data_IF_965842470637
#
_entry.id   IF_965842470637
#
_cell.length_a   1.000
_cell.length_b   1.000
_cell.length_c   1.000
_cell.angle_alpha   90.00
_cell.angle_beta   90.00
_cell.angle_gamma   90.00
#
_symmetry.space_group_name_H-M   'P 1'
#
loop_
_entity.id
_entity.type
_entity.pdbx_description
1 polymer ?
#
# COMPACT_ATOMS: atom_id res chain seq x y z
N UNK A 1 12.33 -20.58 -48.98
CA UNK A 1 11.34 -19.53 -49.52
C UNK A 1 10.22 -20.22 -48.16
N UNK A 2 9.81 -20.84 -48.19
CA UNK A 2 8.65 -20.87 -47.18
C UNK A 2 9.35 -21.39 -45.61
N UNK A 3 10.92 -21.76 -46.04
CA UNK A 3 11.32 -22.01 -44.41
C UNK A 3 12.37 -20.75 -44.05
N UNK A 4 12.25 -19.83 -44.59
CA UNK A 4 13.29 -18.84 -44.19
C UNK A 4 12.28 -17.67 -43.41
N UNK A 5 11.17 -17.17 -44.07
CA UNK A 5 9.77 -17.04 -43.55
C UNK A 5 9.74 -17.39 -42.05
N UNK A 6 9.53 -18.45 -41.80
CA UNK A 6 9.05 -19.36 -40.35
C UNK A 6 10.36 -19.08 -39.43
N UNK A 7 11.53 -19.02 -39.67
CA UNK A 7 12.71 -18.88 -39.09
C UNK A 7 12.88 -17.40 -38.75
N UNK A 8 12.43 -16.89 -39.93
CA UNK A 8 12.48 -14.62 -39.21
C UNK A 8 11.10 -14.65 -38.40
N UNK A 9 9.94 -15.16 -38.57
CA UNK A 9 8.95 -15.07 -37.30
C UNK A 9 9.34 -15.37 -36.27
N UNK A 10 10.10 -16.69 -35.88
CA UNK A 10 10.26 -17.10 -34.59
C UNK A 10 11.53 -16.38 -33.82
N UNK A 11 12.64 -16.12 -34.71
CA UNK A 11 13.16 -15.10 -34.49
C UNK A 11 12.77 -13.72 -34.21
N UNK A 12 12.16 -12.74 -34.51
CA UNK A 12 11.35 -11.86 -33.90
C UNK A 12 10.83 -12.25 -33.03
N UNK A 13 10.28 -13.60 -32.47
CA UNK A 13 8.99 -13.31 -31.23
C UNK A 13 9.55 -13.83 -30.13
N UNK A 14 10.77 -14.40 -30.20
CA UNK A 14 12.32 -14.54 -29.40
C UNK A 14 12.90 -13.45 -29.55
N UNK A 15 12.81 -12.25 -29.66
CA UNK A 15 13.62 -10.94 -29.50
C UNK A 15 12.34 -10.32 -28.70
N UNK A 16 11.51 -10.28 -28.94
CA UNK A 16 10.09 -9.62 -28.18
C UNK A 16 10.43 -10.09 -27.00
N UNK A 17 10.08 -11.61 -27.27
CA UNK A 17 10.13 -12.06 -25.61
C UNK A 17 11.10 -11.59 -24.68
N UNK A 18 12.46 -11.58 -25.05
CA UNK A 18 13.90 -11.26 -24.34
C UNK A 18 13.83 -9.28 -23.92
N UNK A 19 13.10 -8.74 -25.01
CA UNK A 19 12.88 -7.81 -24.26
C UNK A 19 12.02 -7.21 -22.90
N UNK A 20 10.95 -8.31 -22.74
CA UNK A 20 10.07 -7.62 -22.04
C UNK A 20 10.57 -8.49 -20.72
N UNK A 21 11.59 -9.00 -20.61
CA UNK A 21 12.28 -9.78 -19.70
C UNK A 21 13.28 -8.69 -18.99
N UNK A 22 14.22 -7.60 -19.65
CA UNK A 22 14.86 -6.80 -19.44
C UNK A 22 14.16 -5.40 -18.57
N UNK A 23 13.00 -5.03 -19.17
CA UNK A 23 12.37 -4.25 -18.39
C UNK A 23 11.80 -4.41 -17.05
N UNK A 24 11.68 -5.47 -16.94
CA UNK A 24 11.01 -6.29 -15.89
C UNK A 24 11.99 -6.02 -14.31
N UNK A 25 13.24 -5.93 -14.75
CA UNK A 25 14.24 -6.33 -13.46
C UNK A 25 14.65 -5.27 -12.94
N UNK A 26 13.94 -4.03 -13.05
CA UNK A 26 13.69 -3.20 -12.37
C UNK A 26 12.72 -1.91 -12.32
N UNK A 27 11.82 -2.70 -11.34
CA UNK A 27 10.79 -1.81 -10.75
C UNK A 27 11.26 -0.89 -9.50
N UNK A 28 11.13 -0.06 -9.31
CA UNK A 28 11.77 1.05 -8.36
C UNK A 28 11.01 0.81 -7.16
N UNK A 29 11.80 0.41 -6.36
CA UNK A 29 11.23 -0.12 -4.96
C UNK A 29 10.06 1.10 -4.57
N UNK A 30 8.83 0.53 -3.86
CA UNK A 30 8.17 1.57 -3.11
C UNK A 30 8.79 2.61 -2.31
N UNK A 31 8.35 3.71 -1.54
CA UNK A 31 8.37 4.44 -0.99
C UNK A 31 7.54 4.31 0.52
N UNK A 32 8.01 4.04 1.47
CA UNK A 32 6.56 3.60 2.57
C UNK A 32 6.77 4.60 3.57
N UNK A 33 5.63 5.23 3.73
CA UNK A 33 4.82 6.67 4.68
C UNK A 33 3.91 6.42 5.69
N UNK A 34 4.53 5.99 6.77
CA UNK A 34 3.66 5.68 7.93
C UNK A 34 3.33 6.85 8.32
N UNK A 35 1.79 7.74 8.71
CA UNK A 35 0.99 8.43 9.36
C UNK A 35 -0.14 7.88 10.49
N UNK A 36 1.09 8.10 11.95
CA UNK A 36 0.17 7.55 13.01
C UNK A 36 -0.36 8.94 13.61
N UNK A 37 -1.65 9.70 14.08
CA UNK A 37 -2.15 10.17 14.43
C UNK A 37 -2.52 9.75 15.81
N UNK A 38 -2.06 10.65 16.84
CA UNK A 38 -2.40 10.12 18.22
C UNK A 38 -3.69 10.85 18.96
N UNK A 39 -4.19 10.23 19.55
CA UNK A 39 -6.13 10.27 19.93
C UNK A 39 -7.12 10.85 18.88
N UNK A 40 -6.25 10.30 17.64
CA UNK A 40 -7.53 10.91 16.53
C UNK A 40 -8.94 10.31 16.48
N UNK A 41 -9.58 10.42 16.68
CA UNK A 41 -11.07 9.94 16.71
C UNK A 41 -11.78 9.89 15.26
N UNK A 42 -12.50 8.33 15.29
CA UNK A 42 -12.78 8.42 13.66
C UNK A 42 -13.85 8.84 13.07
N UNK A 43 -14.73 9.62 14.51
CA UNK A 43 -15.92 10.52 14.01
C UNK A 43 -14.91 11.84 13.37
N UNK A 44 -13.80 12.43 13.51
CA UNK A 44 -13.25 13.65 13.34
C UNK A 44 -13.05 13.59 11.84
N UNK A 45 -12.76 12.82 10.81
CA UNK A 45 -12.68 12.87 9.58
C UNK A 45 -13.41 12.80 9.26
N UNK A 46 -13.64 13.71 7.72
CA UNK A 46 -14.38 14.15 7.02
C UNK A 46 -14.87 12.75 6.35
N UNK A 47 -14.17 11.89 5.34
CA UNK A 47 -14.53 10.91 5.33
C UNK A 47 -14.85 9.62 5.91
N UNK A 48 -15.41 10.34 7.20
CA UNK A 48 -15.87 9.03 7.78
C UNK A 48 -16.83 9.53 8.58
N UNK A 49 -17.74 10.90 8.04
CA UNK A 49 -19.13 11.22 8.16
C UNK A 49 -18.68 13.10 8.96
N UNK A 50 -17.70 12.99 8.95
CA UNK A 50 -17.61 14.52 10.30
C UNK A 50 -17.49 15.64 9.43
N UNK A 51 -18.88 16.60 9.42
CA UNK A 51 -19.08 17.39 8.38
C UNK A 51 -18.95 19.11 9.03
N UNK A 52 -18.34 19.16 9.84
CA UNK A 52 -17.55 20.40 10.76
C UNK A 52 -16.41 20.20 10.55
N UNK A 53 -15.58 19.39 11.07
CA UNK A 53 -14.22 19.75 10.71
C UNK A 53 -13.97 19.42 9.16
N UNK A 54 -12.92 20.34 8.54
CA UNK A 54 -12.50 20.16 7.36
C UNK A 54 -11.08 19.22 7.51
N UNK A 55 -10.87 18.00 7.09
CA UNK A 55 -10.30 17.11 6.70
C UNK A 55 -8.92 16.78 5.21
N UNK A 56 -9.55 17.95 4.19
CA UNK A 56 -9.42 18.35 2.85
C UNK A 56 -7.84 16.87 2.31
N UNK A 57 -6.92 17.28 2.91
CA UNK A 57 -5.76 16.29 2.49
C UNK A 57 -5.89 14.74 2.87
N UNK A 58 -6.82 14.41 3.69
CA UNK A 58 -6.88 13.08 4.55
C UNK A 58 -7.92 12.25 3.67
N UNK A 59 -9.20 13.12 3.21
CA UNK A 59 -10.47 13.05 2.23
C UNK A 59 -9.54 12.74 0.93
N UNK A 60 -8.86 13.85 0.09
CA UNK A 60 -8.55 12.74 -1.15
C UNK A 60 -7.58 11.74 -0.48
N UNK A 61 -6.76 11.92 -0.10
CA UNK A 61 -6.03 10.31 0.38
C UNK A 61 -7.19 8.95 0.40
N UNK A 62 -8.42 9.48 1.10
CA UNK A 62 -9.03 7.93 0.98
C UNK A 62 -9.90 7.84 -0.26
N UNK A 63 -10.57 8.66 -1.30
CA UNK A 63 -10.79 9.21 -2.67
C UNK A 63 -9.87 8.45 -3.34
N UNK A 64 -8.73 8.31 -3.16
CA UNK A 64 -7.43 7.70 -4.01
C UNK A 64 -7.01 6.59 -4.07
N UNK A 65 -7.43 5.87 -3.06
CA UNK A 65 -6.56 5.13 -2.10
C UNK A 65 -7.99 3.94 -1.55
N UNK A 66 -7.33 3.31 -0.53
CA UNK A 66 -8.46 2.46 0.33
C UNK A 66 -8.68 2.52 2.06
N UNK A 67 -10.01 3.12 1.89
CA UNK A 67 -10.33 4.09 3.35
C UNK A 67 -11.12 2.33 4.19
N UNK A 68 -10.61 2.31 5.23
CA UNK A 68 -10.53 1.48 6.26
C UNK A 68 -11.75 1.44 6.99
N UNK A 69 -13.15 0.95 7.13
CA UNK A 69 -13.93 1.37 8.21
C UNK A 69 -14.65 0.06 9.38
N UNK A 70 -13.14 -0.46 9.52
CA UNK A 70 -12.73 -1.40 10.66
C UNK A 70 -11.37 -1.58 10.87
N UNK A 71 -10.82 -0.85 11.50
CA UNK A 71 -9.42 -0.43 11.27
C UNK A 71 -9.33 -0.30 12.93
N UNK A 72 -9.72 -1.57 13.42
CA UNK A 72 -8.87 -1.85 15.02
C UNK A 72 -7.52 -1.40 15.86
N UNK A 73 -7.53 -0.48 16.84
CA UNK A 73 -6.09 -0.70 17.38
C UNK A 73 -5.62 -1.65 18.25
N UNK A 74 -4.54 -2.72 18.65
CA UNK A 74 -4.45 -3.45 19.17
C UNK A 74 -4.96 -3.13 20.65
N UNK A 75 -4.67 -2.06 20.94
CA UNK A 75 -4.76 -1.57 22.51
C UNK A 75 -5.58 -0.16 22.71
N UNK A 76 -6.07 0.64 23.93
CA UNK A 76 -6.90 1.68 23.88
C UNK A 76 -5.97 2.56 24.55
N UNK A 77 -4.51 2.34 25.19
CA UNK A 77 -3.23 3.05 25.32
C UNK A 77 -2.94 3.25 24.19
N UNK A 78 -2.13 4.68 24.26
CA UNK A 78 -0.68 4.77 23.23
C UNK A 78 0.74 3.92 23.74
N UNK A 79 0.95 3.42 24.93
CA UNK A 79 2.07 2.62 24.64
C UNK A 79 1.53 1.27 23.90
N UNK A 80 1.27 0.68 24.88
CA UNK A 80 0.56 -1.00 24.18
C UNK A 80 0.42 -0.72 22.85
N UNK A 81 -0.85 0.13 22.16
CA UNK A 81 -0.97 0.23 21.01
C UNK A 81 0.26 0.37 19.42
N UNK A 82 1.07 1.55 19.82
CA UNK A 82 2.20 1.59 19.47
C UNK A 82 3.22 0.52 19.95
N UNK A 83 3.31 -0.46 20.30
CA UNK A 83 3.89 -1.35 20.71
C UNK A 83 3.68 -2.63 19.53
N UNK A 84 2.53 -2.87 19.92
CA UNK A 84 1.75 -4.05 18.46
C UNK A 84 1.83 -3.29 17.39
N UNK A 85 1.45 -1.67 16.87
CA UNK A 85 2.02 -1.89 15.98
C UNK A 85 3.14 -1.69 15.25
N UNK A 86 4.61 -1.65 16.25
CA UNK A 86 5.72 -1.35 15.43
C UNK A 86 6.08 -2.94 15.90
N UNK A 87 5.62 -3.90 16.59
CA UNK A 87 6.08 -5.45 16.73
C UNK A 87 5.22 -6.40 15.67
N UNK A 88 3.93 -6.15 14.97
CA UNK A 88 2.69 -6.98 14.50
C UNK A 88 2.82 -8.30 15.28
N UNK A 89 2.78 -7.64 16.85
CA UNK A 89 2.03 -8.82 18.07
C UNK A 89 0.71 -8.26 18.59
N UNK A 90 0.51 -9.10 19.35
CA UNK A 90 -0.57 -8.09 20.17
C UNK A 90 0.21 -7.91 21.41
N UNK A 91 -0.21 -6.45 22.00
CA UNK A 91 0.48 -5.95 23.00
C UNK A 91 0.78 -6.77 23.94
N UNK A 92 0.36 -7.73 24.63
CA UNK A 92 0.37 -9.00 26.15
C UNK A 92 1.72 -9.57 25.37
N UNK A 93 2.33 -9.44 24.42
CA UNK A 93 3.34 -10.41 23.55
C UNK A 93 4.56 -9.25 23.21
N UNK A 94 4.45 -8.33 23.80
CA UNK A 94 5.42 -7.03 23.13
C UNK A 94 6.47 -6.39 24.44
N UNK A 95 5.69 -7.01 26.03
CA UNK A 95 7.09 -6.89 27.06
C UNK A 95 5.93 -6.03 27.78
N UNK A 96 6.33 -6.00 29.21
CA UNK A 96 5.18 -5.46 29.90
C UNK A 96 4.52 -4.66 30.19
#
# INVERSE_FOLDING_TARGET
MCLDFVCFRIFLVILHLAGDALIRASSPKPNFVLMLADDLGIGDIGCYGNTTIRTPNIDKLANDGVKLTQHIAAARLCTPSRAAFMTGRYAVRSGK
#
